data_IF_735104012132
#
_entry.id   IF_735104012132
#
_cell.length_a   1.000
_cell.length_b   1.000
_cell.length_c   1.000
_cell.angle_alpha   90.00
_cell.angle_beta   90.00
_cell.angle_gamma   90.00
#
_symmetry.space_group_name_H-M   'P 1'
#
loop_
_entity.id
_entity.type
_entity.pdbx_description
1 polymer ?
#
# COMPACT_ATOMS: atom_id res chain seq x y z
N UNK A 1 17.75 53.78 30.35
CA UNK A 1 16.84 52.08 30.55
C UNK A 1 15.52 52.50 29.53
N UNK A 2 15.85 52.03 28.34
CA UNK A 2 14.23 51.85 27.15
C UNK A 2 15.00 50.53 26.34
N UNK A 3 15.14 49.96 26.84
CA UNK A 3 15.37 48.54 25.70
C UNK A 3 15.09 47.38 26.47
N UNK A 4 13.85 46.78 26.65
CA UNK A 4 13.31 45.47 27.12
C UNK A 4 12.46 45.43 27.34
N UNK A 5 11.32 45.42 26.10
CA UNK A 5 10.19 45.05 25.78
C UNK A 5 9.98 44.54 24.30
N UNK A 6 11.05 44.18 23.60
CA UNK A 6 10.53 43.75 22.17
C UNK A 6 11.43 42.09 22.26
N UNK A 7 11.54 41.63 23.45
CA UNK A 7 11.93 39.94 23.37
C UNK A 7 10.63 39.53 23.92
N UNK A 8 9.34 39.71 23.59
CA UNK A 8 8.18 38.78 24.51
C UNK A 8 7.25 38.16 23.44
N UNK A 9 7.41 39.27 21.90
CA UNK A 9 6.23 38.58 20.90
C UNK A 9 6.88 37.74 19.32
N UNK A 10 7.95 37.07 20.44
CA UNK A 10 8.56 36.07 18.87
C UNK A 10 7.55 34.62 19.35
N UNK A 11 7.31 34.61 20.19
CA UNK A 11 7.38 32.64 21.02
C UNK A 11 6.54 32.67 20.11
N UNK A 12 5.01 33.12 19.30
CA UNK A 12 3.96 32.97 18.94
C UNK A 12 4.19 32.69 17.33
N UNK A 13 5.07 32.33 16.87
CA UNK A 13 4.78 31.92 15.24
C UNK A 13 5.34 30.76 14.91
N UNK A 14 5.72 29.78 15.88
CA UNK A 14 5.84 28.48 15.69
C UNK A 14 4.54 27.32 15.92
N UNK A 15 3.28 28.24 15.71
CA UNK A 15 2.41 26.75 15.31
C UNK A 15 3.05 26.13 14.05
N UNK A 16 3.97 24.85 14.71
CA UNK A 16 3.83 23.96 13.58
C UNK A 16 2.70 23.43 13.82
N UNK A 17 2.21 23.83 12.47
CA UNK A 17 1.08 22.86 12.37
C UNK A 17 1.31 21.06 12.40
N UNK A 18 1.05 20.41 12.97
CA UNK A 18 0.84 19.36 13.34
C UNK A 18 -0.56 18.94 12.46
N UNK A 19 -0.05 18.81 11.08
CA UNK A 19 -0.90 18.13 10.02
C UNK A 19 -1.19 16.62 10.29
N UNK A 20 -2.46 16.49 11.57
CA UNK A 20 -2.50 15.24 11.73
C UNK A 20 -2.95 14.22 10.58
N UNK A 21 -2.29 13.16 10.69
CA UNK A 21 -3.10 12.03 10.26
C UNK A 21 -4.46 11.79 10.11
N UNK A 22 -5.31 12.30 9.18
CA UNK A 22 -6.61 12.42 9.27
C UNK A 22 -7.04 10.92 9.34
N UNK A 23 -7.41 10.23 10.22
CA UNK A 23 -7.99 9.11 10.43
C UNK A 23 -9.19 8.84 9.91
N UNK A 24 -10.19 10.20 9.47
CA UNK A 24 -11.12 10.15 8.86
C UNK A 24 -11.01 10.03 7.31
N UNK A 25 -11.35 9.08 6.70
CA UNK A 25 -11.21 8.96 4.88
C UNK A 25 -11.50 9.94 4.46
N UNK A 26 -11.55 10.70 2.93
CA UNK A 26 -11.99 11.88 2.44
C UNK A 26 -13.33 11.17 1.45
N UNK A 27 -13.59 11.87 1.10
CA UNK A 27 -15.22 11.81 0.10
C UNK A 27 -14.78 10.00 -0.77
N UNK A 28 -13.74 10.57 -1.38
CA UNK A 28 -12.99 9.56 -2.33
C UNK A 28 -12.96 8.18 -1.92
N UNK A 29 -12.03 8.13 -0.78
CA UNK A 29 -12.19 7.34 0.02
C UNK A 29 -13.30 6.41 0.48
N UNK A 30 -14.33 7.07 0.89
CA UNK A 30 -15.41 6.66 1.26
C UNK A 30 -16.03 5.68 0.44
N UNK A 31 -16.10 6.54 -1.08
CA UNK A 31 -16.55 5.64 -2.04
C UNK A 31 -16.28 4.66 -2.47
N UNK A 32 -14.74 4.43 -2.51
CA UNK A 32 -13.52 3.14 -2.62
C UNK A 32 -14.34 2.16 -1.70
N UNK A 33 -14.41 2.49 -0.17
CA UNK A 33 -14.83 1.54 0.69
C UNK A 33 -16.07 0.85 0.54
N UNK A 34 -16.59 2.30 -0.05
CA UNK A 34 -18.71 1.67 -0.04
C UNK A 34 -18.52 0.53 -1.42
N UNK A 35 -17.84 1.04 -2.37
CA UNK A 35 -17.85 0.04 -3.65
C UNK A 35 -16.92 -1.26 -3.29
N UNK A 36 -16.12 -1.53 -2.44
CA UNK A 36 -15.68 -2.66 -2.17
C UNK A 36 -16.89 -3.87 -1.27
N UNK A 37 -17.30 -2.85 0.11
CA UNK A 37 -18.06 -3.50 0.65
C UNK A 37 -19.59 -4.07 -0.37
N UNK A 38 -20.12 -2.91 -1.47
CA UNK A 38 -20.77 -3.22 -2.18
C UNK A 38 -20.92 -4.63 -3.15
N UNK A 39 -19.26 -4.93 -3.58
CA UNK A 39 -18.90 -5.67 -4.42
C UNK A 39 -19.12 -7.34 -3.76
N UNK A 40 -18.84 -6.93 -2.16
CA UNK A 40 -19.42 -8.42 -1.69
C UNK A 40 -20.51 -9.30 -1.61
N UNK A 41 -21.70 -8.19 -2.51
CA UNK A 41 -23.23 -9.07 -2.37
C UNK A 41 -23.11 -9.33 -4.03
N UNK A 42 -22.85 -8.35 -5.11
CA UNK A 42 -22.92 -8.65 -6.50
C UNK A 42 -21.29 -8.93 -7.00
N UNK A 43 -20.90 -9.83 -6.97
CA UNK A 43 -19.59 -9.94 -8.15
C UNK A 43 -19.91 -10.19 -9.54
N UNK A 44 -21.08 -10.21 -10.00
CA UNK A 44 -21.51 -9.87 -11.44
C UNK A 44 -20.92 -8.83 -12.30
N UNK A 45 -20.61 -7.99 -11.33
CA UNK A 45 -19.98 -6.56 -11.95
C UNK A 45 -18.56 -6.17 -11.56
N UNK A 46 -17.85 -7.71 -11.11
CA UNK A 46 -16.14 -7.02 -11.22
C UNK A 46 -15.29 -5.94 -11.93
N UNK A 47 -15.41 -6.23 -12.88
CA UNK A 47 -14.24 -5.30 -14.05
C UNK A 47 -14.65 -4.36 -14.20
N UNK A 48 -16.12 -3.72 -14.20
CA UNK A 48 -16.32 -2.10 -13.84
C UNK A 48 -16.07 -1.37 -12.63
N UNK A 49 -16.06 -2.56 -11.69
CA UNK A 49 -16.16 -1.83 -10.27
C UNK A 49 -15.07 -0.86 -9.78
N UNK A 50 -15.53 -0.09 -9.15
CA UNK A 50 -14.30 1.45 -9.05
C UNK A 50 -13.56 0.84 -7.57
N UNK A 51 -14.01 -0.37 -6.56
CA UNK A 51 -13.13 -1.56 -6.03
C UNK A 51 -12.23 -1.61 -7.02
N UNK A 52 -12.30 -2.66 -7.91
CA UNK A 52 -11.12 -3.65 -8.72
C UNK A 52 -10.43 -2.07 -9.52
N UNK A 53 -10.86 -1.17 -10.07
CA UNK A 53 -9.93 -0.23 -10.26
C UNK A 53 -9.31 0.41 -9.45
N UNK A 54 -9.61 0.56 -7.91
CA UNK A 54 -8.65 0.78 -6.80
C UNK A 54 -7.67 0.21 -6.59
N UNK A 55 -7.80 -1.57 -6.66
CA UNK A 55 -6.76 -2.10 -6.85
C UNK A 55 -5.76 -2.40 -7.23
N UNK A 56 -6.26 -2.46 -9.01
CA UNK A 56 -5.52 -2.14 -10.18
C UNK A 56 -4.40 -1.17 -9.65
N UNK A 57 -4.82 0.27 -9.55
CA UNK A 57 -4.13 1.48 -9.30
C UNK A 57 -3.10 1.16 -8.06
N UNK A 58 -3.42 0.56 -7.12
CA UNK A 58 -2.63 0.37 -5.78
C UNK A 58 -1.92 -0.72 -5.67
N UNK A 59 -2.15 -1.91 -6.92
CA UNK A 59 -0.97 -3.34 -7.56
C UNK A 59 0.07 -1.75 -8.30
N UNK A 60 -0.49 -1.42 -9.01
CA UNK A 60 0.19 -0.45 -10.20
C UNK A 60 1.22 -0.12 -9.28
N UNK A 61 0.83 1.48 -8.11
CA UNK A 61 1.63 1.96 -7.42
C UNK A 61 2.99 0.82 -6.58
N UNK A 62 2.54 0.00 -6.12
CA UNK A 62 3.29 -0.74 -4.90
C UNK A 62 4.09 -1.94 -5.96
N UNK A 63 3.62 -2.21 -7.00
CA UNK A 63 4.90 -2.96 -7.98
C UNK A 63 5.87 -2.44 -8.86
N UNK A 64 5.88 -0.93 -8.61
CA UNK A 64 6.69 0.01 -9.47
C UNK A 64 7.74 0.55 -8.42
N UNK A 65 7.14 0.74 -7.29
CA UNK A 65 8.12 1.80 -6.33
C UNK A 65 8.87 0.95 -5.58
N UNK A 66 10.01 1.46 -4.71
CA UNK A 66 10.20 0.65 -3.93
C UNK A 66 9.59 -0.14 -2.50
N UNK A 67 8.89 -0.80 -2.94
CA UNK A 67 8.17 -1.56 -1.62
C UNK A 67 8.53 -2.93 -1.28
N UNK A 68 8.47 -3.53 -0.27
CA UNK A 68 8.83 -4.23 0.78
C UNK A 68 9.14 -5.60 -0.24
N UNK A 69 8.59 -5.76 -1.51
CA UNK A 69 8.35 -6.51 -2.40
C UNK A 69 9.74 -7.01 -3.68
N UNK A 70 9.93 -8.21 -2.95
CA UNK A 70 11.12 -8.72 -3.81
C UNK A 70 10.30 -9.75 -5.42
N UNK A 71 9.98 -8.81 -6.38
CA UNK A 71 9.20 -9.86 -7.69
C UNK A 71 10.71 -10.87 -7.90
N UNK A 72 10.06 -12.07 -7.85
CA UNK A 72 10.99 -12.85 -8.36
C UNK A 72 11.28 -12.96 -10.07
N UNK A 73 12.20 -11.84 -11.02
CA UNK A 73 12.36 -12.06 -12.71
C UNK A 73 13.45 -13.76 -11.58
N UNK A 74 12.68 -14.99 -11.42
CA UNK A 74 13.88 -15.92 -12.12
C UNK A 74 15.34 -15.81 -11.17
N UNK A 75 14.74 -16.01 -10.19
CA UNK A 75 16.31 -15.80 -8.68
C UNK A 75 17.51 -16.99 -9.23
N UNK A 76 18.27 -16.68 -9.80
CA UNK A 76 19.80 -16.93 -9.92
C UNK A 76 20.43 -16.39 -8.72
N UNK A 77 21.18 -17.12 -8.24
CA UNK A 77 22.66 -17.03 -7.15
C UNK A 77 23.25 -15.53 -7.66
N UNK A 78 23.08 -14.61 -8.77
CA UNK A 78 23.26 -13.15 -8.64
C UNK A 78 22.34 -12.23 -8.08
N UNK A 79 21.40 -12.65 -7.99
CA UNK A 79 20.34 -11.24 -7.12
C UNK A 79 20.60 -11.11 -6.47
N UNK A 80 20.74 -12.38 -5.26
CA UNK A 80 21.34 -12.41 -3.93
C UNK A 80 22.54 -11.99 -3.67
N UNK A 81 23.61 -12.01 -4.13
CA UNK A 81 25.22 -11.93 -4.10
C UNK A 81 25.10 -10.01 -4.37
N UNK A 82 23.91 -9.54 -5.49
CA UNK A 82 24.39 -8.24 -5.98
C UNK A 82 23.73 -7.67 -5.19
N UNK A 83 22.61 -8.37 -4.34
CA UNK A 83 21.52 -7.24 -3.34
C UNK A 83 22.70 -7.50 -1.74
N UNK A 84 22.61 -8.12 -1.41
CA UNK A 84 24.12 -8.04 -0.28
C UNK A 84 25.03 -7.25 -0.38
N UNK A 85 25.64 -6.72 -1.50
CA UNK A 85 26.53 -6.16 -2.07
C UNK A 85 26.87 -4.72 -1.94
N UNK A 86 25.00 -4.57 -2.52
CA UNK A 86 24.39 -3.00 -2.22
C UNK A 86 23.75 -2.28 -1.25
N UNK A 87 23.21 -3.35 -0.75
CA UNK A 87 22.66 -3.28 0.93
C UNK A 87 23.18 -3.03 1.98
N UNK A 88 24.27 -4.29 2.04
CA UNK A 88 24.48 -4.34 3.05
C UNK A 88 24.28 -5.75 3.91
N UNK A 89 24.77 -5.66 5.44
CA UNK A 89 24.21 -6.71 6.45
C UNK A 89 23.24 -6.35 7.36
N UNK A 90 22.77 -5.16 6.79
CA UNK A 90 21.97 -4.29 7.48
C UNK A 90 20.62 -5.13 7.22
N UNK A 91 19.92 -6.12 8.15
CA UNK A 91 18.98 -6.49 8.09
C UNK A 91 17.91 -6.38 8.60
N UNK A 92 17.29 -5.50 7.74
CA UNK A 92 15.87 -5.21 8.30
C UNK A 92 15.27 -6.74 9.22
N UNK A 93 14.55 -7.15 10.14
CA UNK A 93 14.53 -7.92 10.78
C UNK A 93 13.34 -8.69 9.72
N UNK A 94 12.40 -7.82 9.41
CA UNK A 94 11.37 -8.02 8.71
C UNK A 94 12.24 -8.43 6.75
N UNK A 95 11.81 -9.34 6.69
CA UNK A 95 12.49 -10.06 5.11
C UNK A 95 11.26 -9.21 4.22
N UNK A 96 11.95 -8.62 3.15
CA UNK A 96 10.65 -8.20 2.44
C UNK A 96 9.67 -9.63 1.64
N UNK A 97 8.60 -9.35 1.91
CA UNK A 97 7.60 -10.29 0.97
C UNK A 97 7.98 -10.51 -0.45
N UNK A 98 8.33 -11.92 -0.21
CA UNK A 98 9.02 -12.74 -1.98
C UNK A 98 7.71 -12.90 -2.84
N UNK A 99 7.72 -12.11 -3.58
CA UNK A 99 6.08 -12.08 -4.34
C UNK A 99 6.74 -12.62 -5.75
N UNK A 100 6.25 -13.99 -6.21
CA UNK A 100 6.20 -15.01 -7.40
C UNK A 100 5.60 -14.85 -8.62
N UNK A 101 5.56 -13.47 -8.76
CA UNK A 101 4.24 -12.94 -10.35
C UNK A 101 4.71 -13.22 -11.09
N UNK A 102 3.91 -13.80 -12.10
CA UNK A 102 4.42 -14.03 -13.94
C UNK A 102 4.67 -12.54 -14.62
N UNK A 103 5.89 -12.75 -15.15
CA UNK A 103 6.44 -11.57 -16.19
C UNK A 103 5.13 -10.92 -16.62
N UNK A 104 4.45 -11.77 -17.26
CA UNK A 104 3.22 -11.05 -17.82
C UNK A 104 2.12 -11.14 -17.22
N UNK A 105 2.11 -11.36 -16.26
CA UNK A 105 1.04 -11.31 -15.10
C UNK A 105 -0.23 -10.46 -15.23
N UNK A 106 -1.79 -10.23 -15.84
CA UNK A 106 -2.67 -9.41 -15.75
C UNK A 106 -2.89 -8.81 -14.67
N UNK A 107 -2.68 -7.50 -14.29
CA UNK A 107 -3.29 -6.39 -13.24
C UNK A 107 -4.28 -6.58 -12.75
N UNK A 108 -5.38 -6.43 -14.37
CA UNK A 108 -6.57 -6.82 -14.04
C UNK A 108 -7.27 -7.87 -13.70
N UNK A 109 -6.92 -9.04 -14.49
CA UNK A 109 -7.01 -10.17 -13.52
C UNK A 109 -6.58 -10.61 -12.02
N UNK A 110 -5.59 -10.19 -11.62
CA UNK A 110 -5.12 -9.95 -10.44
C UNK A 110 -5.80 -9.37 -9.28
N UNK A 111 -6.43 -8.00 -10.00
CA UNK A 111 -7.02 -7.26 -9.10
C UNK A 111 -8.42 -8.21 -8.99
N UNK A 112 -9.10 -8.52 -9.53
CA UNK A 112 -10.20 -9.82 -9.38
C UNK A 112 -10.06 -10.77 -8.41
N UNK A 113 -9.05 -11.55 -8.85
CA UNK A 113 -8.58 -12.73 -7.72
C UNK A 113 -8.94 -11.97 -6.91
N UNK A 114 -7.89 -10.80 -5.94
CA UNK A 114 -7.63 -10.20 -4.95
C UNK A 114 -9.24 -10.08 -4.37
N UNK A 115 -9.71 -9.48 -5.02
CA UNK A 115 -11.63 -9.13 -4.08
C UNK A 115 -11.96 -10.75 -3.47
N UNK A 116 -11.90 -11.35 -4.51
CA UNK A 116 -12.38 -13.21 -4.03
C UNK A 116 -11.56 -13.25 -2.39
N UNK A 117 -10.32 -12.64 -1.99
CA UNK A 117 -9.74 -12.95 -0.70
C UNK A 117 -9.96 -12.20 0.39
N UNK A 118 -11.09 -10.75 0.07
CA UNK A 118 -11.09 -9.51 1.11
C UNK A 118 -12.09 -10.41 1.72
N UNK A 119 -11.58 -9.37 3.56
CA UNK A 119 -12.26 -10.00 4.42
C UNK A 119 -13.39 -8.63 4.70
N UNK A 120 -15.06 -8.94 4.68
CA UNK A 120 -15.81 -7.90 5.11
C UNK A 120 -15.80 -8.05 6.58
N UNK A 121 -16.46 -7.16 7.30
CA UNK A 121 -16.47 -5.36 7.00
C UNK A 121 -15.49 -4.66 6.19
N UNK A 122 -14.77 -3.71 5.51
CA UNK A 122 -13.54 -2.86 5.47
C UNK A 122 -14.56 -1.63 5.64
N UNK A 123 -13.69 -1.27 6.71
CA UNK A 123 -14.05 -0.13 7.78
C UNK A 123 -13.20 1.37 7.33
N UNK A 124 -11.92 1.11 6.80
CA UNK A 124 -10.62 1.89 6.63
C UNK A 124 -9.90 1.62 5.51
N UNK A 125 -9.35 2.45 4.56
CA UNK A 125 -8.36 2.58 3.10
C UNK A 125 -7.07 1.67 4.35
N UNK A 126 -6.61 1.90 5.21
CA UNK A 126 -5.61 0.92 6.47
C UNK A 126 -6.11 -0.46 5.59
N UNK A 127 -6.96 -1.24 6.88
CA UNK A 127 -7.63 -1.82 6.34
C UNK A 127 -7.69 -2.94 5.11
N UNK A 128 -8.12 -2.06 4.17
CA UNK A 128 -8.46 -2.58 2.92
C UNK A 128 -6.97 -2.53 2.01
N UNK A 129 -5.77 -1.45 2.26
CA UNK A 129 -4.73 -1.92 1.75
C UNK A 129 -4.05 -3.34 2.54
N UNK A 130 -3.90 -3.32 3.84
CA UNK A 130 -3.26 -4.51 4.95
C UNK A 130 -3.94 -5.51 4.02
N UNK A 131 -5.19 -5.88 3.82
CA UNK A 131 -6.12 -6.74 3.24
C UNK A 131 -5.71 -7.49 1.88
N UNK A 132 -5.34 -6.38 1.02
CA UNK A 132 -5.10 -6.19 -0.33
C UNK A 132 -3.61 -7.23 -0.60
N UNK A 133 -2.48 -6.47 0.32
CA UNK A 133 -1.08 -6.65 0.81
C UNK A 133 -1.15 -8.86 1.16
N UNK A 134 -1.91 -9.32 1.97
CA UNK A 134 -2.12 -10.08 2.33
C UNK A 134 -2.64 -11.49 1.47
N UNK A 135 -3.81 -10.69 1.01
CA UNK A 135 -4.56 -11.43 -0.52
C UNK A 135 -3.13 -11.60 -1.81
N UNK A 136 -2.67 -10.54 -1.80
CA UNK A 136 -1.47 -10.55 -2.76
C UNK A 136 -0.18 -11.67 -2.29
N UNK A 137 0.28 -11.52 -1.05
CA UNK A 137 0.89 -12.70 -0.35
C UNK A 137 0.90 -13.94 -0.66
N UNK A 138 -0.72 -14.38 -0.77
CA UNK A 138 -1.11 -15.72 -0.92
C UNK A 138 -1.58 -16.24 -2.12
N UNK A 139 -1.87 -15.52 -3.17
CA UNK A 139 -2.28 -15.35 -4.61
C UNK A 139 -0.65 -15.40 -5.20
N UNK A 140 0.69 -14.66 -4.74
CA UNK A 140 1.80 -15.01 -5.28
C UNK A 140 3.11 -15.80 -4.39
N UNK A 141 2.28 -16.30 -3.33
CA UNK A 141 3.59 -16.98 -2.04
C UNK A 141 4.67 -17.50 -3.39
N UNK A 142 5.97 -17.58 -3.31
CA UNK A 142 6.87 -19.36 -3.55
C UNK A 142 7.05 -19.61 -3.06
N UNK A 143 6.26 -20.99 -4.10
CA UNK A 143 6.59 -22.20 -3.51
C UNK A 143 8.25 -22.86 -4.50
#
# INVERSE_FOLDING_TARGET
MKSSQLLVLLTVALSFSLFADSTVPTNEERAVLKSCIALKNTPEELSDNSCVYYIQGFLAGSLTTKSNYVLRETSGVFLDRAYRTRVGKVTSKEQPIQLCLPKDENIEQLAERLVGHLSYPIDSMLLLHTQILNALAVESSCS
#
